data_IF_572898745942
#
_entry.id   IF_572898745942
#
_cell.length_a   1.000
_cell.length_b   1.000
_cell.length_c   1.000
_cell.angle_alpha   90.00
_cell.angle_beta   90.00
_cell.angle_gamma   90.00
#
_symmetry.space_group_name_H-M   'P 1'
#
loop_
_entity.id
_entity.type
_entity.pdbx_description
1 polymer ?
#
# COMPACT_ATOMS: atom_id res chain seq x y z
N UNK A 1 -10.92 -25.81 -2.72
CA UNK A 1 -9.31 -25.46 -2.56
C UNK A 1 -9.06 -24.22 -2.12
N UNK A 2 -8.55 -23.94 -0.47
CA UNK A 2 -7.92 -23.28 0.29
C UNK A 2 -6.79 -22.77 -0.29
N UNK A 3 -6.86 -21.39 -1.04
CA UNK A 3 -5.70 -20.68 -1.37
C UNK A 3 -5.09 -19.95 -0.70
N UNK A 4 -3.62 -20.19 -0.69
CA UNK A 4 -2.66 -19.84 -0.21
C UNK A 4 -1.97 -18.54 -0.92
N UNK A 5 -1.66 -17.37 0.37
CA UNK A 5 -1.41 -16.19 -0.66
C UNK A 5 0.00 -16.43 -1.04
N UNK A 6 0.83 -16.97 -0.61
CA UNK A 6 1.88 -17.31 -1.46
C UNK A 6 1.76 -18.38 -2.98
N UNK A 7 0.73 -19.18 -2.95
CA UNK A 7 0.28 -19.58 -4.11
C UNK A 7 -0.71 -18.48 -5.15
N UNK A 8 -0.90 -17.98 -4.77
CA UNK A 8 -1.39 -16.35 -5.58
C UNK A 8 -0.35 -15.72 -6.13
N UNK A 9 0.72 -15.38 -5.48
CA UNK A 9 1.78 -14.45 -5.91
C UNK A 9 2.53 -15.32 -6.51
N UNK A 10 2.87 -16.90 -6.33
CA UNK A 10 4.30 -17.29 -7.52
C UNK A 10 3.17 -17.75 -8.05
N UNK A 11 1.67 -17.46 -8.82
CA UNK A 11 1.24 -18.32 -9.89
C UNK A 11 0.60 -16.92 -10.68
N UNK A 12 1.67 -15.34 -10.10
CA UNK A 12 1.16 -14.10 -10.92
C UNK A 12 2.59 -14.01 -11.83
N UNK A 13 2.19 -13.48 -12.69
CA UNK A 13 3.57 -13.20 -13.89
C UNK A 13 3.85 -11.40 -13.67
N UNK A 14 5.10 -10.80 -14.15
CA UNK A 14 5.34 -10.14 -14.64
C UNK A 14 3.88 -8.91 -14.99
N UNK A 15 4.25 -7.79 -14.53
CA UNK A 15 2.76 -6.77 -14.73
C UNK A 15 2.99 -6.28 -16.67
N UNK A 16 4.18 -6.02 -17.35
CA UNK A 16 4.11 -6.03 -18.52
C UNK A 16 3.69 -6.72 -20.08
N UNK A 17 2.51 -5.67 -20.35
CA UNK A 17 1.93 -6.38 -21.59
C UNK A 17 0.90 -6.99 -21.01
N UNK A 18 0.40 -6.78 -19.79
CA UNK A 18 -1.03 -6.87 -18.69
C UNK A 18 -2.09 -5.98 -18.33
N UNK A 19 -2.78 -6.12 -17.91
CA UNK A 19 -3.83 -4.92 -17.70
C UNK A 19 -3.29 -4.32 -16.29
N UNK A 20 -2.58 -5.30 -15.82
CA UNK A 20 -1.82 -4.10 -14.61
C UNK A 20 -1.06 -3.12 -15.56
N UNK A 21 -0.41 -3.24 -16.49
CA UNK A 21 -0.15 -1.74 -16.79
C UNK A 21 -0.64 -0.58 -17.47
N UNK A 22 -1.47 -1.32 -18.16
CA UNK A 22 -2.81 -0.02 -17.93
C UNK A 22 -3.59 0.59 -16.64
N UNK A 23 -3.28 0.06 -15.46
CA UNK A 23 -3.71 0.32 -14.60
C UNK A 23 -3.29 0.93 -13.85
N UNK A 24 -2.12 0.63 -14.06
CA UNK A 24 -0.58 2.16 -13.51
C UNK A 24 -0.39 3.07 -14.18
N UNK A 25 -0.51 2.86 -15.57
CA UNK A 25 -0.43 3.97 -16.68
C UNK A 25 -1.62 5.07 -16.44
N UNK A 26 -2.56 4.61 -16.19
CA UNK A 26 -3.77 5.16 -15.89
C UNK A 26 -3.86 5.73 -14.83
N UNK A 27 -2.69 5.98 -13.77
CA UNK A 27 -2.48 6.50 -12.55
C UNK A 27 -1.02 7.20 -12.07
N UNK A 28 -0.36 7.26 -13.66
CA UNK A 28 1.11 7.83 -13.71
C UNK A 28 1.79 7.02 -12.71
N UNK A 29 1.77 6.21 -12.27
CA UNK A 29 2.68 5.31 -11.75
C UNK A 29 3.18 3.73 -12.50
N UNK A 30 3.30 3.83 -13.68
CA UNK A 30 3.48 2.98 -14.09
C UNK A 30 5.18 2.74 -14.25
N UNK A 31 6.02 3.60 -14.36
CA UNK A 31 7.22 4.59 -14.04
C UNK A 31 8.07 3.34 -12.62
N UNK A 32 6.87 3.58 -11.72
CA UNK A 32 7.63 2.83 -10.59
C UNK A 32 7.40 1.51 -10.10
N UNK A 33 6.31 1.30 -10.67
CA UNK A 33 5.37 -0.15 -10.54
C UNK A 33 6.60 -0.97 -10.93
N UNK A 34 6.55 -1.14 -12.02
CA UNK A 34 7.48 -1.99 -13.14
C UNK A 34 8.99 -2.48 -12.41
N UNK A 35 9.06 -1.82 -11.61
CA UNK A 35 10.61 -1.75 -11.06
C UNK A 35 10.17 -2.16 -9.66
N UNK A 36 9.07 -3.05 -9.53
CA UNK A 36 8.96 -3.83 -8.34
C UNK A 36 8.59 -4.91 -8.37
N UNK A 37 9.35 -5.99 -8.08
CA UNK A 37 9.01 -7.74 -8.83
C UNK A 37 7.77 -7.59 -7.33
N UNK A 38 7.77 -7.34 -5.96
CA UNK A 38 6.66 -8.05 -5.59
C UNK A 38 5.07 -7.36 -6.09
N UNK A 39 5.26 -6.55 -7.41
CA UNK A 39 4.19 -6.41 -7.74
C UNK A 39 3.85 -6.97 -9.24
N UNK A 40 2.98 -7.61 -9.41
CA UNK A 40 2.14 -8.90 -10.09
C UNK A 40 1.14 -9.03 -10.96
N UNK A 41 0.81 -9.84 -11.80
CA UNK A 41 -0.52 -9.66 -12.09
C UNK A 41 -0.80 -11.11 -12.62
N UNK A 42 -1.76 -11.74 -11.85
CA UNK A 42 -2.92 -12.85 -12.08
C UNK A 42 -4.07 -12.96 -12.69
N UNK A 43 -4.12 -13.47 -14.13
CA UNK A 43 -4.92 -13.58 -15.05
C UNK A 43 -6.34 -14.00 -14.36
N UNK A 44 -6.64 -14.80 -13.36
CA UNK A 44 -7.74 -15.30 -13.27
C UNK A 44 -7.50 -15.30 -11.53
N UNK A 45 -7.25 -14.60 -11.06
CA UNK A 45 -7.25 -14.29 -9.30
C UNK A 45 -8.58 -15.08 -8.81
N UNK A 46 -8.23 -15.88 -7.88
CA UNK A 46 -9.45 -15.97 -6.72
C UNK A 46 -10.40 -15.13 -6.25
N UNK A 47 -11.50 -15.26 -6.05
CA UNK A 47 -12.34 -14.22 -5.20
C UNK A 47 -13.28 -15.09 -4.80
N UNK A 48 -14.47 -14.62 -4.03
CA UNK A 48 -15.61 -14.95 -3.66
C UNK A 48 -16.29 -15.58 -4.63
N UNK A 49 -16.24 -14.77 -5.64
CA UNK A 49 -17.56 -15.02 -6.65
C UNK A 49 -16.70 -15.47 -8.10
N UNK A 50 -15.57 -16.55 -8.31
CA UNK A 50 -15.19 -17.22 -9.03
C UNK A 50 -13.71 -16.32 -9.49
N UNK A 51 -12.94 -16.02 -10.58
CA UNK A 51 -12.04 -15.96 -10.70
C UNK A 51 -12.04 -14.51 -11.48
N UNK A 52 -10.86 -13.54 -11.06
CA UNK A 52 -11.03 -12.02 -12.20
C UNK A 52 -9.24 -12.29 -12.28
N UNK A 53 -9.21 -10.78 -13.20
CA UNK A 53 -7.23 -10.35 -13.57
C UNK A 53 -7.76 -9.78 -12.31
N UNK A 54 -6.37 -9.61 -11.71
CA UNK A 54 -5.87 -8.79 -10.29
C UNK A 54 -4.78 -8.26 -10.21
N UNK A 55 -3.90 -6.90 -10.04
CA UNK A 55 -2.58 -6.57 -9.75
C UNK A 55 -2.60 -7.48 -8.42
N UNK A 56 -1.69 -8.37 -8.04
CA UNK A 56 -1.45 -9.15 -6.87
C UNK A 56 -0.07 -8.66 -6.36
N UNK A 57 -0.25 -7.75 -4.90
CA UNK A 57 0.80 -7.06 -4.79
C UNK A 57 1.99 -8.11 -3.24
N UNK A 58 3.03 -8.53 -3.02
CA UNK A 58 3.05 -9.59 -2.05
C UNK A 58 2.86 -8.09 -0.51
N UNK A 59 2.95 -9.04 0.91
CA UNK A 59 2.64 -8.87 1.58
C UNK A 59 3.63 -9.63 2.36
N UNK A 60 5.07 -8.86 2.64
CA UNK A 60 6.02 -9.76 3.37
C UNK A 60 5.97 -9.36 4.94
N UNK A 61 6.06 -10.40 5.67
CA UNK A 61 6.49 -10.29 7.07
C UNK A 61 7.81 -9.66 7.39
N UNK A 62 7.08 -8.56 8.62
CA UNK A 62 8.93 -7.67 8.86
C UNK A 62 9.62 -8.32 9.29
N UNK A 63 9.27 -9.29 10.06
CA UNK A 63 10.47 -10.48 10.79
C UNK A 63 11.10 -11.56 9.68
N UNK A 64 10.48 -12.14 8.75
CA UNK A 64 10.93 -13.14 8.26
C UNK A 64 11.46 -13.31 6.78
N UNK A 65 10.83 -12.26 6.16
CA UNK A 65 10.37 -11.51 4.98
C UNK A 65 10.04 -12.40 3.72
N UNK A 66 9.11 -13.43 4.80
CA UNK A 66 8.21 -14.51 3.58
C UNK A 66 7.53 -13.98 3.40
N UNK A 67 6.60 -14.28 2.16
CA UNK A 67 5.46 -13.35 1.82
C UNK A 67 4.16 -14.61 2.88
N UNK A 68 3.32 -13.85 3.73
CA UNK A 68 2.26 -14.54 4.57
C UNK A 68 1.26 -13.83 3.98
N UNK A 69 0.96 -12.82 3.20
CA UNK A 69 -0.21 -12.29 2.60
C UNK A 69 0.02 -11.68 1.58
N UNK A 70 -1.22 -11.27 0.47
CA UNK A 70 -1.12 -10.38 -0.17
C UNK A 70 -2.73 -9.50 -0.52
N UNK A 71 -2.19 -8.51 -1.55
CA UNK A 71 -2.94 -7.61 -1.35
C UNK A 71 -3.66 -7.66 -3.03
N UNK A 72 -4.96 -7.46 -3.55
CA UNK A 72 -5.42 -8.12 -4.64
C UNK A 72 -6.22 -7.06 -5.18
N UNK A 73 -5.95 -6.21 -6.14
CA UNK A 73 -6.61 -5.36 -6.37
C UNK A 73 -7.72 -6.05 -7.82
N UNK A 74 -8.37 -6.39 -8.07
CA UNK A 74 -9.03 -6.71 -9.23
C UNK A 74 -9.60 -5.91 -9.85
N UNK A 75 -9.07 -6.33 -11.36
CA UNK A 75 -9.71 -5.10 -12.42
C UNK A 75 -10.77 -5.69 -13.43
N UNK A 76 -11.09 -4.92 -14.13
CA UNK A 76 -12.15 -5.47 -15.12
C UNK A 76 -11.11 -5.36 -16.51
N UNK A 77 -12.49 -5.98 -17.71
CA UNK A 77 -11.61 -6.06 -18.61
C UNK A 77 -10.61 -5.18 -19.47
N UNK A 78 -10.92 -3.89 -19.36
CA UNK A 78 -10.21 -2.69 -19.60
C UNK A 78 -9.64 -1.79 -18.26
N UNK A 79 -8.99 -2.85 -17.49
CA UNK A 79 -7.86 -2.67 -16.77
C UNK A 79 -8.43 -1.67 -15.60
N UNK A 80 -9.96 -1.40 -15.21
CA UNK A 80 -9.93 -0.26 -14.23
C UNK A 80 -10.32 -1.34 -12.92
N UNK A 81 -9.71 -0.69 -12.01
CA UNK A 81 -9.94 -1.03 -10.73
C UNK A 81 -11.36 -1.56 -10.21
N UNK A 82 -11.89 -2.74 -9.74
CA UNK A 82 -13.17 -3.27 -9.40
C UNK A 82 -13.17 -3.07 -7.79
N UNK A 83 -13.94 -2.40 -7.32
CA UNK A 83 -14.02 -2.10 -5.62
C UNK A 83 -13.10 -1.71 -4.59
N UNK A 84 -12.89 -1.83 -3.54
CA UNK A 84 -11.29 -2.01 -2.95
C UNK A 84 -10.36 -3.20 -2.82
N UNK A 85 -9.20 -3.05 -2.53
CA UNK A 85 -8.33 -3.77 -2.31
C UNK A 85 -8.78 -4.98 -1.50
N UNK A 86 -8.63 -6.50 -2.21
CA UNK A 86 -8.93 -7.35 -0.88
C UNK A 86 -7.47 -8.46 -0.67
N UNK A 87 -7.54 -8.44 1.13
CA UNK A 87 -6.19 -9.17 1.40
C UNK A 87 -6.95 -10.58 1.49
N UNK A 88 -5.52 -11.31 1.42
CA UNK A 88 -5.42 -12.97 1.46
C UNK A 88 -4.31 -13.17 2.16
N UNK A 89 -4.77 -13.98 3.23
CA UNK A 89 -3.11 -14.24 4.21
C UNK A 89 -3.23 -13.72 5.61
N UNK A 90 -2.21 -14.04 6.74
CA UNK A 90 -1.61 -13.46 7.29
C UNK A 90 -0.94 -11.94 7.05
N UNK A 91 -2.00 -10.96 7.13
CA UNK A 91 -1.22 -9.52 7.54
C UNK A 91 -1.07 -9.14 8.31
N UNK A 92 -0.93 -9.50 9.75
CA UNK A 92 -0.49 -9.09 11.00
C UNK A 92 1.20 -9.37 10.87
N UNK A 93 1.95 -8.15 11.20
CA UNK A 93 3.34 -7.67 11.30
C UNK A 93 3.81 -8.14 9.70
N UNK A 94 3.02 -7.86 8.66
CA UNK A 94 3.57 -7.72 6.87
C UNK A 94 3.04 -6.24 7.13
N UNK A 95 4.14 -6.32 5.41
CA UNK A 95 3.63 -4.61 4.99
C UNK A 95 4.20 -5.24 3.28
N UNK A 96 3.34 -4.42 2.24
CA UNK A 96 3.80 -4.57 1.08
C UNK A 96 5.11 -3.90 1.12
N UNK A 97 6.80 -4.07 1.01
CA UNK A 97 7.62 -3.72 1.37
C UNK A 97 7.92 -3.16 -0.27
N UNK A 98 7.60 -2.48 -0.59
CA UNK A 98 7.64 -2.16 -2.01
C UNK A 98 9.07 -1.55 -2.19
N UNK A 99 9.99 -1.32 -1.53
CA UNK A 99 11.34 -1.19 -2.06
C UNK A 99 12.22 -1.79 -0.33
N UNK A 100 13.20 -2.39 -0.89
CA UNK A 100 14.21 -2.60 0.18
C UNK A 100 14.32 -1.36 1.34
N UNK A 101 14.39 -2.28 2.81
CA UNK A 101 15.00 -0.75 3.44
C UNK A 101 16.36 -0.57 3.81
N UNK A 102 16.92 0.55 3.48
CA UNK A 102 17.96 1.11 3.20
C UNK A 102 18.08 2.52 3.83
N UNK A 103 18.64 2.97 4.77
CA UNK A 103 19.04 3.76 6.35
C UNK A 103 18.36 3.40 7.25
N UNK A 104 18.21 4.79 8.22
CA UNK A 104 17.15 4.92 9.39
C UNK A 104 15.93 5.84 9.12
N UNK A 105 15.56 6.38 7.73
CA UNK A 105 14.25 6.16 7.20
C UNK A 105 13.19 5.67 6.48
N UNK A 106 12.27 5.36 7.11
CA UNK A 106 10.49 4.93 6.48
C UNK A 106 9.46 5.52 6.45
N UNK A 107 9.36 5.28 4.84
CA UNK A 107 8.04 5.56 4.78
C UNK A 107 6.55 4.82 4.47
N UNK A 108 5.53 4.82 5.28
CA UNK A 108 4.58 4.04 5.08
C UNK A 108 3.34 4.67 4.38
N UNK A 109 2.58 4.14 3.46
CA UNK A 109 1.32 4.35 3.21
C UNK A 109 0.12 3.64 3.54
N UNK A 110 -1.42 3.69 3.92
CA UNK A 110 -2.38 2.91 4.02
C UNK A 110 -2.41 1.78 2.43
N UNK A 111 -2.25 2.34 1.18
CA UNK A 111 -2.69 2.01 -0.32
C UNK A 111 -1.04 1.79 -0.70
N UNK A 112 -1.29 1.01 -1.86
CA UNK A 112 0.00 0.99 -2.98
C UNK A 112 -0.34 1.81 -3.33
N UNK A 113 -1.13 2.12 -4.28
CA UNK A 113 -1.25 3.66 -5.05
C UNK A 113 -0.61 4.80 -4.33
N UNK A 114 -0.49 5.33 -2.92
CA UNK A 114 0.25 6.13 -2.55
C UNK A 114 1.55 5.85 -1.98
N UNK A 115 1.76 4.75 -1.66
CA UNK A 115 3.26 4.41 -1.78
C UNK A 115 4.08 4.29 -2.83
N UNK A 116 3.36 4.01 -3.79
CA UNK A 116 4.25 4.01 -5.36
C UNK A 116 4.36 6.09 -5.46
N UNK A 117 2.98 6.81 -5.39
CA UNK A 117 3.47 8.07 -6.02
C UNK A 117 4.31 8.79 -4.74
N UNK A 118 4.64 8.32 -3.29
CA UNK A 118 5.54 8.39 -3.05
C UNK A 118 7.38 8.46 -3.07
N UNK A 119 7.07 6.90 -3.72
CA UNK A 119 8.42 6.63 -4.32
C UNK A 119 8.70 7.36 -5.52
N UNK A 120 7.69 7.69 -6.67
CA UNK A 120 8.06 8.38 -7.61
C UNK A 120 7.97 10.39 -7.73
N UNK A 121 8.19 10.75 -5.88
CA UNK A 121 8.13 11.79 -5.70
C UNK A 121 9.86 11.75 -4.58
N UNK A 122 10.78 11.09 -5.07
CA UNK A 122 11.47 9.98 -4.07
C UNK A 122 11.71 10.39 -2.81
N UNK A 123 10.42 9.61 -1.88
CA UNK A 123 10.34 9.47 -0.50
C UNK A 123 11.04 8.07 -0.63
N UNK A 124 11.95 7.67 -0.32
CA UNK A 124 12.31 6.29 0.15
C UNK A 124 13.31 5.76 1.35
N UNK A 125 13.35 4.14 1.73
CA UNK A 125 12.27 3.21 0.95
C UNK A 125 10.50 3.38 1.57
N UNK A 126 9.95 3.25 0.95
CA UNK A 126 8.52 3.22 1.39
C UNK A 126 7.35 2.12 1.01
N UNK A 127 6.80 1.69 2.14
CA UNK A 127 6.15 0.44 2.29
C UNK A 127 4.66 0.94 2.23
N UNK A 128 3.85 0.12 1.68
CA UNK A 128 2.41 -0.13 2.06
C UNK A 128 1.36 -0.97 2.78
N UNK A 129 1.17 -0.62 3.94
CA UNK A 129 -0.01 -1.46 5.07
C UNK A 129 -0.92 -2.30 4.79
N UNK A 130 -1.57 -1.67 3.35
CA UNK A 130 -3.18 -2.23 3.56
C UNK A 130 -4.11 -2.13 4.12
N UNK A 131 -4.42 -1.26 5.28
CA UNK A 131 -5.44 -0.59 5.89
C UNK A 131 -5.10 -0.05 6.74
N UNK A 132 -5.90 0.90 7.42
CA UNK A 132 -5.76 1.73 8.93
C UNK A 132 -5.62 1.12 9.85
N UNK A 133 -6.25 -0.57 9.99
CA UNK A 133 -5.43 -1.71 11.16
C UNK A 133 -4.45 -2.08 11.19
N UNK A 134 -3.78 -2.07 9.78
CA UNK A 134 -2.16 -2.11 9.98
C UNK A 134 -1.56 -1.14 10.71
N UNK A 135 -1.87 0.04 10.11
CA UNK A 135 -1.18 1.18 10.44
C UNK A 135 -0.93 1.36 11.91
N UNK A 136 -2.30 1.14 12.49
CA UNK A 136 -2.72 1.03 14.08
C UNK A 136 -1.84 0.21 15.00
N UNK A 137 -1.01 -0.82 14.20
CA UNK A 137 -0.40 -1.86 14.83
C UNK A 137 0.93 -2.21 14.12
N UNK A 138 1.51 -1.29 13.43
CA UNK A 138 2.82 -1.33 12.78
C UNK A 138 3.45 -1.50 13.48
N UNK A 139 4.56 -2.51 13.88
CA UNK A 139 5.35 -2.59 14.77
C UNK A 139 6.67 -1.19 14.47
N UNK A 140 7.20 -1.10 15.84
CA UNK A 140 8.84 -0.18 15.91
C UNK A 140 9.91 -1.54 15.36
N UNK A 141 10.71 -0.95 14.31
CA UNK A 141 11.85 -1.16 14.20
C UNK A 141 12.57 -1.08 14.35
N UNK A 142 13.67 -1.81 15.02
CA UNK A 142 14.47 -1.40 16.08
C UNK A 142 15.83 -0.50 15.07
N UNK A 143 15.86 -0.11 13.71
CA UNK A 143 17.16 -0.14 13.14
C UNK A 143 16.12 1.18 11.84
N UNK A 144 15.08 1.77 12.51
CA UNK A 144 15.05 3.08 11.92
C UNK A 144 14.66 4.11 13.00
N UNK A 145 14.97 5.02 12.23
CA UNK A 145 15.03 5.92 13.34
C UNK A 145 13.86 6.95 13.24
N UNK A 146 13.53 7.78 12.48
CA UNK A 146 12.26 8.10 11.39
C UNK A 146 11.48 7.38 10.81
N UNK A 147 9.92 7.55 11.03
CA UNK A 147 9.15 7.43 10.13
C UNK A 147 8.10 8.50 9.78
N UNK A 148 8.32 7.76 8.24
CA UNK A 148 6.99 9.12 8.05
C UNK A 148 5.75 8.51 7.36
N UNK A 149 4.78 8.84 7.76
CA UNK A 149 3.37 8.04 7.54
C UNK A 149 2.59 9.26 6.99
N UNK A 150 2.28 8.47 5.43
CA UNK A 150 1.48 9.61 4.44
C UNK A 150 0.23 8.88 4.87
N UNK A 151 -0.57 9.42 5.39
CA UNK A 151 -2.16 9.67 5.41
C UNK A 151 -2.80 10.15 4.20
N UNK A 152 -4.00 9.40 4.14
CA UNK A 152 -4.98 9.95 3.00
C UNK A 152 -6.01 10.83 3.78
N UNK A 153 -6.24 12.59 2.96
CA UNK A 153 -7.11 13.12 3.38
C UNK A 153 -8.70 13.18 3.48
N UNK A 154 -8.76 11.98 3.99
CA UNK A 154 -10.27 11.22 3.99
C UNK A 154 -11.31 12.28 5.00
N UNK A 155 -12.35 12.33 4.43
CA UNK A 155 -13.48 13.21 5.08
C UNK A 155 -13.81 12.52 6.29
N UNK A 156 -14.12 13.48 6.86
CA UNK A 156 -14.56 12.72 8.44
C UNK A 156 -15.77 12.00 8.43
N UNK A 157 -15.83 11.17 9.32
CA UNK A 157 -16.49 9.75 9.15
C UNK A 157 -16.92 9.98 10.69
N UNK A 158 -18.20 9.06 11.10
CA UNK A 158 -18.86 9.11 12.04
C UNK A 158 -18.53 7.27 12.64
N UNK A 159 -17.46 7.80 13.50
CA UNK A 159 -17.14 6.12 14.11
C UNK A 159 -17.77 6.17 15.53
N UNK A 160 -18.02 5.55 16.31
CA UNK A 160 -18.85 4.57 17.23
C UNK A 160 -18.92 6.28 18.38
N UNK A 161 -19.64 7.02 17.53
CA UNK A 161 -20.61 8.32 17.26
C UNK A 161 -19.72 9.53 17.56
N UNK A 162 -18.37 9.15 17.67
CA UNK A 162 -17.37 10.34 17.17
C UNK A 162 -16.72 10.93 15.98
N UNK A 163 -17.22 12.25 15.39
CA UNK A 163 -16.41 12.21 14.37
C UNK A 163 -14.72 12.53 14.22
N UNK A 164 -14.52 11.91 13.40
CA UNK A 164 -12.89 11.74 12.68
C UNK A 164 -12.52 11.21 11.22
N UNK A 165 -11.22 11.21 11.12
CA UNK A 165 -10.63 10.88 10.16
C UNK A 165 -9.77 9.71 10.73
N UNK A 166 -10.46 8.27 9.82
CA UNK A 166 -9.87 6.75 10.36
C UNK A 166 -8.47 6.76 10.14
N UNK A 167 -7.90 7.31 8.47
CA UNK A 167 -6.65 7.46 8.47
C UNK A 167 -5.79 8.40 9.64
N UNK A 168 -5.80 9.01 9.62
CA UNK A 168 -5.16 10.31 10.83
C UNK A 168 -5.23 9.43 12.41
N UNK A 169 -6.49 9.13 12.84
CA UNK A 169 -6.87 8.65 14.00
C UNK A 169 -5.81 7.05 13.55
N UNK A 170 -5.56 6.61 12.97
CA UNK A 170 -4.58 5.37 13.12
C UNK A 170 -3.08 6.08 12.89
N UNK A 171 -2.82 6.50 12.12
CA UNK A 171 -1.30 7.35 11.82
C UNK A 171 -0.97 7.98 13.08
N UNK A 172 -2.09 8.62 13.90
CA UNK A 172 -1.85 9.14 15.32
C UNK A 172 -1.24 7.80 16.57
N UNK A 173 -2.22 6.65 16.13
CA UNK A 173 -2.07 5.21 17.01
C UNK A 173 -0.58 5.41 17.00
N UNK A 174 0.12 5.17 15.54
CA UNK A 174 1.34 4.97 15.08
C UNK A 174 1.97 5.53 15.46
N UNK A 175 2.12 6.79 15.53
CA UNK A 175 3.06 7.78 16.18
C UNK A 175 2.91 7.64 17.86
N UNK A 176 2.06 7.68 17.97
CA UNK A 176 2.35 7.71 20.12
C UNK A 176 3.27 6.26 20.03
N UNK A 177 2.97 5.67 19.49
CA UNK A 177 3.69 4.08 19.79
C UNK A 177 5.46 4.68 19.41
N UNK A 178 5.39 4.65 18.00
CA UNK A 178 7.08 5.31 17.78
C UNK A 178 8.21 5.98 18.66
N UNK A 179 7.21 7.34 18.96
CA UNK A 179 7.33 8.43 19.86
C UNK A 179 8.00 8.05 21.66
N UNK A 180 7.38 7.11 21.72
CA UNK A 180 7.19 6.10 23.03
C UNK A 180 8.50 5.47 23.00
N UNK A 181 8.87 5.12 21.75
CA UNK A 181 10.06 4.51 22.02
C UNK A 181 11.00 4.95 21.35
N UNK A 182 11.10 6.62 21.63
CA UNK A 182 12.53 7.18 21.42
C UNK A 182 12.31 7.65 19.89
N UNK A 183 11.56 7.19 18.66
CA UNK A 183 12.02 7.57 17.92
C UNK A 183 11.22 8.73 16.55
N UNK A 184 11.59 9.34 15.79
CA UNK A 184 11.28 10.66 15.06
C UNK A 184 9.92 9.83 14.08
N UNK A 185 8.67 10.81 14.25
CA UNK A 185 7.50 10.04 13.82
C UNK A 185 6.92 11.98 12.99
N UNK A 186 6.38 11.59 11.50
CA UNK A 186 6.20 12.77 10.83
C UNK A 186 4.79 11.83 10.41
N UNK A 187 3.55 13.03 9.84
CA UNK A 187 2.60 12.53 9.63
C UNK A 187 2.25 13.54 8.78
N UNK A 188 2.34 13.11 7.42
CA UNK A 188 2.01 14.00 6.22
C UNK A 188 0.65 13.53 5.65
N UNK A 189 0.07 14.97 5.10
CA UNK A 189 -1.31 14.50 4.58
C UNK A 189 -1.96 15.38 3.64
N UNK A 190 -2.14 15.41 1.98
CA UNK A 190 -2.47 16.31 1.25
C UNK A 190 -2.79 17.30 2.08
N UNK A 191 -3.25 19.10 1.02
CA UNK A 191 -3.57 19.54 1.22
C UNK A 191 -5.60 19.73 1.05
N UNK A 192 -5.45 19.17 0.34
CA UNK A 192 -7.16 19.01 -0.63
C UNK A 192 -7.95 17.47 0.30
N UNK A 193 -8.93 18.06 0.43
CA UNK A 193 -9.65 16.81 1.48
C UNK A 193 -10.06 15.83 0.52
N UNK A 194 -10.35 14.79 0.39
CA UNK A 194 -10.58 13.72 -0.40
C UNK A 194 -9.38 13.18 -1.32
N UNK A 195 -8.15 13.88 -1.28
CA UNK A 195 -6.91 13.76 -2.15
C UNK A 195 -6.20 12.23 -0.65
N UNK A 196 -5.34 11.46 -1.46
CA UNK A 196 -4.28 11.12 -1.27
C UNK A 196 -3.00 11.30 -2.00
N UNK A 197 -1.77 10.86 -1.78
CA UNK A 197 -0.69 11.40 -2.15
C UNK A 197 -0.21 10.50 -4.41
N UNK A 198 -1.13 9.75 -4.26
CA UNK A 198 -1.04 9.38 -6.07
C UNK A 198 -2.23 10.72 -6.51
N UNK A 199 -3.19 11.03 -5.74
CA UNK A 199 -4.08 12.61 -6.48
C UNK A 199 -2.83 13.63 -6.69
N UNK A 200 -2.28 13.75 -5.95
CA UNK A 200 -0.78 15.10 -5.82
C UNK A 200 0.27 14.67 -6.56
N UNK A 201 0.18 13.39 -6.80
CA UNK A 201 1.35 13.17 -8.22
C UNK A 201 1.20 13.25 -9.13
N UNK A 202 -0.48 12.49 -9.38
CA UNK A 202 -1.26 12.63 -11.12
C UNK A 202 -0.82 14.13 -11.56
N UNK A 203 -1.84 15.45 -10.19
CA UNK A 203 -1.53 16.69 -10.88
C UNK A 203 -0.41 17.22 -10.71
N UNK A 204 0.64 16.62 -10.43
CA UNK A 204 2.33 17.23 -10.62
C UNK A 204 2.18 16.61 -12.22
N UNK A 205 2.13 15.63 -12.33
CA UNK A 205 2.26 14.93 -14.03
C UNK A 205 1.70 15.50 -15.27
N UNK A 206 0.50 15.88 -14.75
CA UNK A 206 -0.31 17.14 -15.60
C UNK A 206 0.39 18.36 -16.01
N UNK A 207 1.56 18.56 -15.39
CA UNK A 207 1.59 20.15 -15.36
C UNK A 207 3.24 20.13 -15.81
N UNK A 208 3.78 18.52 -16.13
CA UNK A 208 4.78 18.57 -16.87
C UNK A 208 4.46 18.28 -18.56
#
# INVERSE_FOLDING_TARGET
MRMLARCAFDDAQPIRGTLAQSYFESRDLWSVAMEIEDIRFHPACPRESGEHPAVVIAMRSISSRAVTAVQRLFLDRQGRKIGKGMMLGTCSGAAMQLQPKIGSTLHIAEGPETALACIAMDHAPTWALGSTSLIQTFPVIGDIDRLVIWADHDPLQKIGGIWCRPGHKAAGVCMDRWLKAGKQVEVETPKREGWDEADVWSARCARL
#
